data_IF_557632054510
#
_entry.id   IF_557632054510
#
_cell.length_a   1.000
_cell.length_b   1.000
_cell.length_c   1.000
_cell.angle_alpha   90.00
_cell.angle_beta   90.00
_cell.angle_gamma   90.00
#
_symmetry.space_group_name_H-M   'P 1'
#
loop_
_entity.id
_entity.type
_entity.pdbx_description
1 polymer ?
#
# COMPACT_ATOMS: atom_id res chain seq x y z
N UNK A 1 26.50 -3.44 13.66
CA UNK A 1 27.40 -4.73 14.07
C UNK A 1 28.55 -3.63 14.07
N UNK A 2 29.68 -4.52 15.07
CA UNK A 2 31.08 -3.68 15.52
C UNK A 2 32.34 -5.07 15.67
N UNK A 3 33.46 -4.22 15.29
CA UNK A 3 34.85 -5.42 15.51
C UNK A 3 35.11 -5.11 16.85
N UNK A 4 35.70 -5.69 17.62
CA UNK A 4 36.46 -6.14 18.70
C UNK A 4 37.56 -7.02 18.68
N UNK A 5 38.50 -6.26 19.39
CA UNK A 5 39.89 -7.17 19.43
C UNK A 5 39.90 -8.33 20.99
N UNK A 6 38.72 -8.57 21.24
CA UNK A 6 38.87 -9.70 22.34
C UNK A 6 37.54 -10.33 21.88
N UNK A 7 37.50 -11.62 22.45
CA UNK A 7 36.73 -12.80 22.00
C UNK A 7 35.16 -11.85 22.51
N UNK A 8 34.19 -11.97 21.99
CA UNK A 8 32.44 -11.58 22.55
C UNK A 8 31.51 -13.09 21.85
N UNK A 9 31.01 -13.30 22.64
CA UNK A 9 29.34 -14.17 22.32
C UNK A 9 29.06 -13.82 20.97
N UNK A 10 28.32 -14.49 19.89
CA UNK A 10 28.10 -14.57 18.66
C UNK A 10 28.56 -13.93 17.77
N UNK A 11 30.12 -13.55 18.04
CA UNK A 11 31.84 -13.09 17.52
C UNK A 11 31.61 -14.26 16.67
N UNK A 12 32.00 -14.12 15.59
CA UNK A 12 32.91 -14.64 14.14
C UNK A 12 34.76 -14.13 14.33
N UNK A 13 35.64 -14.98 14.73
CA UNK A 13 36.78 -14.64 14.24
C UNK A 13 37.19 -14.40 12.95
N UNK A 14 37.85 -13.20 12.77
CA UNK A 14 38.07 -13.22 10.93
C UNK A 14 39.58 -12.99 11.17
N UNK A 15 40.58 -13.63 10.78
CA UNK A 15 41.88 -13.42 10.64
C UNK A 15 42.37 -13.00 8.99
N UNK A 16 43.41 -11.82 9.46
CA UNK A 16 43.72 -11.29 7.97
C UNK A 16 44.82 -12.68 7.16
N UNK A 17 45.56 -11.82 6.01
CA UNK A 17 46.79 -12.72 5.78
C UNK A 17 48.29 -12.76 6.78
N UNK A 18 48.78 -13.59 6.86
CA UNK A 18 50.03 -13.33 7.99
C UNK A 18 51.09 -12.90 6.87
N UNK A 19 51.91 -12.12 7.84
CA UNK A 19 52.82 -11.14 7.73
C UNK A 19 54.10 -11.27 8.46
N UNK A 20 55.73 -11.73 7.45
CA UNK A 20 56.84 -12.07 9.08
C UNK A 20 57.07 -10.22 8.60
N UNK A 21 57.81 -10.13 10.34
CA UNK A 21 58.22 -8.50 10.57
C UNK A 21 60.02 -9.07 10.65
N UNK A 22 60.73 -8.27 10.41
CA UNK A 22 62.12 -8.38 10.87
C UNK A 22 62.65 -7.75 12.29
N UNK A 23 62.75 -8.75 12.96
CA UNK A 23 63.01 -8.34 14.62
C UNK A 23 64.85 -7.64 14.48
N UNK A 24 65.62 -7.89 13.75
CA UNK A 24 67.16 -7.31 13.53
C UNK A 24 67.65 -8.45 14.56
N UNK A 25 67.42 -9.59 14.56
CA UNK A 25 68.22 -10.43 15.05
C UNK A 25 68.56 -11.77 13.86
N UNK A 26 68.24 -11.70 12.47
CA UNK A 26 68.23 -12.50 11.69
C UNK A 26 67.51 -13.47 11.79
N UNK A 27 66.33 -13.23 12.51
CA UNK A 27 65.13 -14.48 12.47
C UNK A 27 63.90 -13.38 12.23
N UNK A 28 63.20 -13.88 11.32
CA UNK A 28 61.69 -13.32 11.34
C UNK A 28 60.94 -13.76 12.10
N UNK A 29 59.96 -12.97 12.42
CA UNK A 29 58.70 -13.14 13.04
C UNK A 29 57.49 -13.39 12.72
N UNK A 30 56.62 -14.34 12.55
CA UNK A 30 55.48 -14.31 11.60
C UNK A 30 54.21 -13.90 12.50
N UNK A 31 53.51 -13.20 11.81
CA UNK A 31 52.27 -12.15 12.58
C UNK A 31 50.99 -12.26 12.00
N UNK A 32 49.82 -12.57 12.49
CA UNK A 32 48.69 -12.27 11.82
C UNK A 32 47.78 -11.47 12.51
N UNK A 33 47.06 -10.79 12.35
CA UNK A 33 46.22 -9.82 12.74
C UNK A 33 44.48 -10.59 12.77
N UNK A 34 44.05 -11.12 14.13
CA UNK A 34 42.80 -11.23 14.03
C UNK A 34 41.90 -10.49 14.78
N UNK A 35 40.39 -10.07 14.04
CA UNK A 35 39.21 -9.25 14.55
C UNK A 35 38.17 -10.31 15.42
N UNK A 36 37.81 -10.01 16.27
CA UNK A 36 36.20 -10.58 16.59
C UNK A 36 34.72 -9.78 15.74
N UNK A 37 34.29 -9.87 14.75
CA UNK A 37 33.35 -9.64 14.13
C UNK A 37 32.22 -9.79 15.09
N UNK A 38 31.59 -8.88 15.68
CA UNK A 38 30.08 -9.31 16.80
C UNK A 38 29.02 -8.73 15.92
N UNK A 39 28.31 -9.87 15.49
CA UNK A 39 26.86 -9.31 15.01
C UNK A 39 25.71 -8.93 16.03
N UNK A 40 24.95 -8.17 15.75
CA UNK A 40 23.77 -7.74 16.99
C UNK A 40 22.94 -8.46 16.29
N UNK A 41 21.96 -9.29 17.36
CA UNK A 41 20.81 -9.63 17.31
C UNK A 41 20.04 -9.09 16.59
N UNK A 42 19.23 -9.65 15.66
CA UNK A 42 17.81 -9.04 15.12
C UNK A 42 16.88 -9.34 16.00
N UNK A 43 16.23 -7.93 16.54
CA UNK A 43 14.84 -7.85 17.54
C UNK A 43 13.74 -7.80 16.72
N UNK A 44 12.52 -9.46 16.95
CA UNK A 44 11.32 -9.37 16.33
C UNK A 44 10.39 -8.87 17.25
N UNK A 45 9.50 -8.51 16.48
CA UNK A 45 8.07 -7.62 17.09
C UNK A 45 7.17 -8.33 16.36
N UNK A 46 6.12 -8.42 17.99
CA UNK A 46 4.79 -8.68 16.91
C UNK A 46 3.53 -7.92 17.08
N UNK A 47 2.92 -7.18 16.51
CA UNK A 47 1.99 -6.00 16.47
C UNK A 47 0.70 -6.73 16.23
N UNK A 48 -0.26 -5.91 16.93
CA UNK A 48 -2.07 -6.65 16.55
C UNK A 48 -2.04 -5.74 15.32
N UNK A 49 -2.93 -6.70 14.19
CA UNK A 49 -3.12 -5.84 13.11
C UNK A 49 -4.71 -6.19 12.75
N UNK A 50 -5.21 -5.00 12.47
CA UNK A 50 -7.11 -4.79 12.30
C UNK A 50 -7.32 -5.86 10.80
N UNK A 51 -7.78 -6.52 10.73
CA UNK A 51 -8.39 -7.50 9.90
C UNK A 51 -9.90 -7.35 9.61
N UNK A 52 -10.72 -6.95 8.15
CA UNK A 52 -11.18 -7.12 8.20
C UNK A 52 -12.66 -8.27 8.21
N UNK A 53 -13.50 -7.61 9.09
CA UNK A 53 -14.65 -8.49 9.77
C UNK A 53 -15.76 -8.80 9.24
N UNK A 54 -16.40 -7.98 8.58
CA UNK A 54 -16.98 -7.98 7.41
C UNK A 54 -17.16 -6.58 6.94
N UNK A 55 -17.88 -6.75 5.18
CA UNK A 55 -17.82 -5.59 4.57
C UNK A 55 -19.65 -5.40 4.15
N UNK A 56 -20.37 -4.36 4.44
CA UNK A 56 -21.28 -4.17 3.90
C UNK A 56 -21.49 -3.13 2.83
N UNK A 57 -22.59 -3.70 2.37
CA UNK A 57 -23.15 -3.13 0.42
C UNK A 57 -24.47 -2.78 1.09
N UNK A 58 -24.78 -1.91 0.44
CA UNK A 58 -26.08 -1.30 -0.26
C UNK A 58 -25.83 -0.70 -1.55
N UNK A 59 -26.96 -1.22 -2.26
CA UNK A 59 -27.15 -0.43 -3.62
C UNK A 59 -28.95 -0.32 -3.35
N UNK A 60 -28.75 0.69 -4.70
CA UNK A 60 -30.30 1.14 -5.32
C UNK A 60 -30.14 1.81 -6.50
N UNK A 61 -31.38 1.92 -7.50
CA UNK A 61 -31.67 2.84 -8.83
C UNK A 61 -32.11 3.85 -8.65
N UNK A 62 -32.25 4.15 -7.52
CA UNK A 62 -32.60 6.39 -7.21
C UNK A 62 -31.82 6.99 -6.92
N UNK A 63 -32.01 8.50 -7.18
CA UNK A 63 -31.04 9.51 -7.02
C UNK A 63 -31.36 9.76 -4.97
N UNK A 64 -31.36 8.75 -4.02
CA UNK A 64 -31.06 8.39 -3.11
C UNK A 64 -29.97 7.70 -2.27
N UNK A 65 -28.90 7.89 -2.69
CA UNK A 65 -27.85 6.99 -1.88
C UNK A 65 -27.39 7.39 -0.32
N UNK A 66 -27.32 5.97 -0.21
CA UNK A 66 -26.90 6.11 1.38
C UNK A 66 -26.04 4.82 2.07
N UNK A 67 -25.48 5.16 3.02
CA UNK A 67 -24.76 4.26 3.61
C UNK A 67 -24.82 3.09 4.66
N UNK A 68 -24.51 1.75 4.93
CA UNK A 68 -24.75 0.84 5.31
C UNK A 68 -25.02 1.09 6.64
N UNK A 69 -25.73 1.13 7.57
CA UNK A 69 -25.83 1.39 9.13
C UNK A 69 -25.21 0.10 9.84
N UNK A 70 -24.50 0.28 11.04
CA UNK A 70 -23.39 -0.43 11.57
C UNK A 70 -23.37 -0.32 12.91
N UNK A 71 -23.19 -1.18 13.89
CA UNK A 71 -23.01 -0.85 14.91
C UNK A 71 -21.41 -1.58 15.37
N UNK A 72 -20.94 -0.69 15.96
CA UNK A 72 -19.43 -1.37 16.24
C UNK A 72 -19.24 -2.18 17.90
N UNK A 73 -18.69 -3.44 18.00
CA UNK A 73 -18.31 -4.20 18.73
C UNK A 73 -17.31 -3.33 19.29
N UNK A 74 -16.58 -3.91 20.62
CA UNK A 74 -15.32 -2.88 21.07
C UNK A 74 -14.18 -3.15 20.50
N UNK A 75 -13.84 -4.35 19.86
CA UNK A 75 -12.97 -4.72 19.04
C UNK A 75 -13.17 -4.57 17.53
N UNK A 76 -14.24 -3.60 16.98
CA UNK A 76 -14.33 -3.06 15.85
C UNK A 76 -14.07 -1.92 15.38
N UNK A 77 -14.07 -1.22 14.26
CA UNK A 77 -13.72 -0.40 13.67
C UNK A 77 -13.98 0.14 12.38
N UNK A 78 -14.50 1.00 12.07
CA UNK A 78 -14.99 1.47 10.60
C UNK A 78 -13.48 1.09 9.79
N UNK A 79 -13.99 0.35 8.41
CA UNK A 79 -12.97 0.42 7.78
C UNK A 79 -12.91 1.65 6.82
N UNK A 80 -12.16 1.30 5.56
CA UNK A 80 -12.27 2.12 4.48
C UNK A 80 -13.76 2.26 3.67
N UNK A 81 -14.68 3.36 3.55
CA UNK A 81 -15.52 2.96 2.21
C UNK A 81 -15.30 3.64 1.16
N UNK A 82 -16.16 2.85 0.53
CA UNK A 82 -16.03 3.34 -1.17
C UNK A 82 -17.29 3.39 -1.75
N UNK A 83 -17.77 4.50 -3.10
CA UNK A 83 -19.26 4.55 -3.13
C UNK A 83 -18.74 4.57 -4.90
N UNK A 84 -19.85 4.09 -5.72
CA UNK A 84 -20.33 4.06 -7.30
C UNK A 84 -21.36 4.59 -7.66
N UNK A 85 -21.24 5.30 -8.32
CA UNK A 85 -22.43 5.70 -9.30
C UNK A 85 -22.55 5.52 -10.53
N UNK A 86 -23.36 4.66 -11.07
CA UNK A 86 -23.72 4.44 -12.59
C UNK A 86 -24.91 5.16 -13.14
N UNK A 87 -25.02 6.14 -14.17
CA UNK A 87 -25.67 6.55 -15.05
C UNK A 87 -25.67 6.28 -16.45
N UNK A 88 -26.95 6.08 -16.70
CA UNK A 88 -27.42 5.40 -18.10
C UNK A 88 -27.82 6.87 -18.90
N UNK A 89 -27.16 7.27 -19.97
CA UNK A 89 -27.86 8.19 -20.86
C UNK A 89 -28.31 7.16 -22.00
N UNK A 90 -29.36 7.64 -22.83
CA UNK A 90 -29.68 7.30 -23.95
C UNK A 90 -29.68 8.32 -24.96
N UNK A 91 -28.96 8.84 -26.02
CA UNK A 91 -28.91 9.50 -27.49
C UNK A 91 -29.21 8.49 -28.46
N UNK A 92 -30.55 8.85 -29.82
CA UNK A 92 -30.35 8.59 -30.94
C UNK A 92 -30.79 6.78 -30.99
N UNK A 93 -30.87 6.28 -30.00
CA UNK A 93 -31.62 4.51 -29.73
C UNK A 93 -30.42 3.98 -29.35
N UNK A 94 -28.96 4.95 -28.98
CA UNK A 94 -28.24 4.20 -28.43
C UNK A 94 -27.95 4.04 -26.79
N UNK A 95 -27.33 3.56 -26.02
CA UNK A 95 -27.96 3.41 -24.19
C UNK A 95 -25.99 3.93 -24.08
N UNK A 96 -25.68 4.72 -23.04
CA UNK A 96 -24.38 4.91 -22.68
C UNK A 96 -24.21 4.97 -21.27
N UNK A 97 -23.36 4.24 -20.64
CA UNK A 97 -22.73 4.41 -19.01
C UNK A 97 -22.11 4.99 -18.80
N UNK A 98 -22.00 5.69 -17.72
CA UNK A 98 -20.93 6.59 -17.62
C UNK A 98 -20.78 6.22 -15.79
N UNK A 99 -19.57 5.68 -15.22
CA UNK A 99 -19.31 5.27 -13.81
C UNK A 99 -18.75 6.49 -13.25
N UNK A 100 -18.83 7.24 -11.90
CA UNK A 100 -18.62 8.38 -10.93
C UNK A 100 -18.23 7.95 -9.60
N UNK A 101 -17.13 8.50 -9.01
CA UNK A 101 -17.36 8.88 -7.78
C UNK A 101 -17.77 9.78 -6.70
N UNK A 102 -18.47 10.78 -8.02
CA UNK A 102 -18.61 12.14 -7.36
C UNK A 102 -20.46 12.18 -7.26
N UNK A 103 -21.03 11.75 -6.02
CA UNK A 103 -22.38 12.50 -6.03
C UNK A 103 -23.13 13.45 -6.10
N UNK A 104 -22.13 14.49 -6.08
CA UNK A 104 -23.20 15.69 -6.43
C UNK A 104 -23.60 15.60 -8.02
N UNK A 105 -22.91 14.72 -9.25
CA UNK A 105 -23.09 14.66 -10.30
C UNK A 105 -24.12 14.06 -10.63
N UNK A 106 -23.50 12.73 -9.68
CA UNK A 106 -25.02 11.82 -9.77
C UNK A 106 -26.53 12.37 -9.57
N UNK A 107 -26.27 12.84 -8.37
CA UNK A 107 -27.60 13.65 -7.61
C UNK A 107 -28.41 14.62 -9.09
N UNK A 108 -27.23 15.14 -10.04
CA UNK A 108 -28.16 16.23 -10.68
C UNK A 108 -28.54 15.44 -11.99
N UNK A 109 -28.60 14.57 -12.09
CA UNK A 109 -28.50 12.90 -13.47
C UNK A 109 -29.91 12.57 -13.08
N UNK A 110 -31.13 13.83 -13.29
CA UNK A 110 -32.30 13.17 -13.05
C UNK A 110 -33.11 12.74 -14.62
N UNK A 111 -34.10 11.58 -14.63
CA UNK A 111 -34.55 11.31 -15.56
C UNK A 111 -35.44 12.23 -16.05
N UNK A 112 -34.52 12.25 -17.55
CA UNK A 112 -34.95 13.73 -18.68
C UNK A 112 -33.86 14.32 -18.66
N UNK A 113 -33.21 14.54 -17.97
CA UNK A 113 -32.16 15.91 -17.83
C UNK A 113 -30.85 15.91 -19.07
N UNK A 114 -31.09 16.81 -19.87
CA UNK A 114 -30.02 16.45 -20.73
C UNK A 114 -28.14 16.70 -20.77
N UNK A 115 -27.58 16.24 -21.09
CA UNK A 115 -26.20 16.12 -20.70
C UNK A 115 -25.31 16.44 -21.89
N UNK A 116 -24.55 16.51 -22.14
CA UNK A 116 -22.57 16.48 -22.74
C UNK A 116 -21.93 15.66 -22.75
N UNK A 117 -22.18 14.47 -23.32
CA UNK A 117 -21.18 13.50 -23.11
C UNK A 117 -19.39 13.26 -23.82
N UNK A 118 -18.71 13.27 -23.44
CA UNK A 118 -17.47 12.88 -23.95
C UNK A 118 -17.31 11.50 -24.16
N UNK A 119 -16.78 10.66 -25.14
CA UNK A 119 -17.33 9.42 -25.57
C UNK A 119 -15.94 8.93 -26.32
N UNK A 120 -14.80 8.04 -25.74
CA UNK A 120 -14.34 7.49 -26.45
C UNK A 120 -14.01 6.56 -28.06
N UNK A 121 -12.98 6.34 -28.88
CA UNK A 121 -13.50 5.21 -29.63
C UNK A 121 -14.10 3.74 -29.37
N UNK A 122 -13.72 3.78 -28.15
CA UNK A 122 -14.31 2.27 -27.93
C UNK A 122 -16.05 2.45 -26.93
N UNK A 123 -16.46 3.56 -27.57
CA UNK A 123 -17.85 3.53 -26.98
C UNK A 123 -18.19 4.15 -25.63
N UNK A 124 -17.12 3.96 -24.67
CA UNK A 124 -17.23 4.77 -23.11
C UNK A 124 -17.36 6.03 -23.13
N UNK A 125 -18.18 6.62 -22.07
CA UNK A 125 -18.12 7.76 -21.95
C UNK A 125 -17.08 8.29 -20.45
N UNK A 126 -16.35 9.18 -21.11
CA UNK A 126 -15.07 9.42 -20.11
C UNK A 126 -15.50 11.02 -19.73
N UNK A 127 -16.24 11.58 -19.81
CA UNK A 127 -16.49 12.51 -19.27
C UNK A 127 -18.14 12.93 -19.49
N UNK A 128 -18.88 13.71 -18.64
CA UNK A 128 -20.48 13.82 -18.45
C UNK A 128 -20.65 14.78 -17.82
N UNK A 129 -21.16 16.19 -18.56
CA UNK A 129 -21.55 17.12 -17.84
C UNK A 129 -23.18 17.70 -18.58
N UNK A 130 -23.85 18.82 -17.29
CA UNK A 130 -25.06 19.17 -17.49
C UNK A 130 -24.75 20.22 -18.85
N UNK A 131 -25.91 20.31 -19.74
CA UNK A 131 -26.31 20.91 -20.72
C UNK A 131 -26.76 21.92 -20.54
N UNK A 132 -26.27 23.12 -20.68
CA UNK A 132 -26.73 24.68 -20.38
C UNK A 132 -27.91 25.30 -20.83
#
# INVERSE_FOLDING_TARGET
RYDSDTPRPIATEVCGEPYTIDTGTGLGQVVQDCVYRVYENYCTYTTMDWLPVETLVTSGEDLRPYWPTFELANEQRQGNSTERYVITFSAAGDSFTYSTTDENLYLQAQPGSTWLLDINQFNHVVSAAPAQ
#
